data_IF_237073418960
#
_entry.id   IF_237073418960
#
_cell.length_a   1.000
_cell.length_b   1.000
_cell.length_c   1.000
_cell.angle_alpha   90.00
_cell.angle_beta   90.00
_cell.angle_gamma   90.00
#
_symmetry.space_group_name_H-M   'P 1'
#
loop_
_entity.id
_entity.type
_entity.pdbx_description
1 polymer ?
#
# COMPACT_ATOMS: atom_id res chain seq x y z
N UNK A 1 -7.06 -9.73 -15.63
CA UNK A 1 -6.06 -10.36 -14.49
C UNK A 1 -6.91 -10.92 -13.42
N UNK A 2 -6.17 -12.15 -13.02
CA UNK A 2 -6.55 -13.12 -11.26
C UNK A 2 -6.19 -12.78 -10.61
N UNK A 3 -6.64 -13.35 -9.44
CA UNK A 3 -5.92 -12.61 -8.07
C UNK A 3 -4.54 -13.92 -8.22
N UNK A 4 -4.31 -14.59 -8.75
CA UNK A 4 -3.20 -15.74 -8.38
C UNK A 4 -2.19 -14.65 -9.45
N UNK A 5 -2.54 -14.17 -11.13
CA UNK A 5 -1.37 -13.35 -11.72
C UNK A 5 -1.25 -12.33 -11.00
N UNK A 6 -2.36 -11.41 -10.62
CA UNK A 6 -1.90 -10.23 -9.86
C UNK A 6 -1.25 -10.64 -8.42
N UNK A 7 -1.52 -11.92 -7.41
CA UNK A 7 -0.01 -11.95 -6.50
C UNK A 7 1.14 -12.89 -6.77
N UNK A 8 0.98 -13.03 -8.15
CA UNK A 8 2.51 -13.13 -8.63
C UNK A 8 3.14 -11.89 -9.07
N UNK A 9 2.58 -11.10 -9.54
CA UNK A 9 2.88 -9.89 -10.22
C UNK A 9 3.39 -9.05 -9.13
N UNK A 10 3.01 -9.16 -7.98
CA UNK A 10 3.19 -8.73 -6.84
C UNK A 10 4.62 -9.04 -5.72
N UNK A 11 4.36 -10.44 -6.09
CA UNK A 11 5.33 -11.47 -5.18
C UNK A 11 5.01 -11.61 -4.05
N UNK A 12 4.02 -11.72 -3.83
CA UNK A 12 3.02 -12.16 -2.76
C UNK A 12 2.22 -13.53 -2.98
N UNK A 13 1.39 -13.98 -1.87
CA UNK A 13 0.87 -15.44 -1.97
C UNK A 13 -0.68 -14.66 -2.10
N UNK A 14 -1.46 -15.59 -3.10
CA UNK A 14 -2.69 -15.56 -3.32
C UNK A 14 -3.54 -14.75 -1.86
N UNK A 15 -2.93 -16.00 -0.95
CA UNK A 15 -3.88 -15.41 0.60
C UNK A 15 -3.72 -14.32 1.04
N UNK A 16 -2.28 -13.46 0.94
CA UNK A 16 -2.06 -12.46 1.60
C UNK A 16 -2.49 -11.64 0.77
N UNK A 17 -2.71 -11.45 -0.92
CA UNK A 17 -3.18 -10.21 -1.53
C UNK A 17 -4.68 -10.59 -1.51
N UNK A 18 -5.50 -11.87 -0.99
CA UNK A 18 -6.87 -11.68 -0.67
C UNK A 18 -7.22 -11.06 0.64
N UNK A 19 -5.98 -11.15 1.87
CA UNK A 19 -6.17 -10.68 3.28
C UNK A 19 -6.05 -9.06 3.19
N UNK A 20 -5.19 -8.40 2.12
CA UNK A 20 -5.27 -6.83 1.87
C UNK A 20 -6.16 -6.19 1.04
N UNK A 21 -7.14 -7.11 0.01
CA UNK A 21 -8.12 -6.78 -0.67
C UNK A 21 -9.27 -7.10 0.25
N UNK A 22 -9.32 -8.03 1.48
CA UNK A 22 -10.61 -7.88 2.21
C UNK A 22 -10.76 -6.63 3.66
N UNK A 23 -9.31 -6.13 3.66
CA UNK A 23 -8.89 -5.31 4.91
C UNK A 23 -8.23 -6.17 6.13
N UNK A 24 -8.45 -7.49 6.01
CA UNK A 24 -7.71 -8.25 7.77
C UNK A 24 -6.34 -7.91 7.79
N UNK A 25 -5.38 -7.67 6.39
CA UNK A 25 -4.11 -7.16 6.76
C UNK A 25 -4.01 -5.88 5.72
N UNK A 26 -3.31 -4.67 6.48
CA UNK A 26 -3.07 -3.59 6.25
C UNK A 26 -1.56 -3.60 5.51
N UNK A 27 -1.36 -2.24 4.31
CA UNK A 27 0.34 -2.91 3.45
C UNK A 27 0.78 -2.00 4.60
N UNK A 28 1.75 -2.05 4.63
CA UNK A 28 3.04 -1.18 5.06
C UNK A 28 3.53 -0.14 4.37
N UNK A 29 4.31 1.39 4.77
CA UNK A 29 4.58 2.13 3.94
C UNK A 29 5.60 1.90 2.83
N UNK A 30 6.80 0.62 3.11
CA UNK A 30 7.51 -0.10 2.66
C UNK A 30 7.07 -0.69 1.10
N UNK A 31 5.71 -1.75 1.92
CA UNK A 31 5.42 -2.68 0.68
C UNK A 31 4.40 -1.95 -0.26
N UNK A 32 4.24 -0.55 0.27
CA UNK A 32 3.15 0.06 -0.48
C UNK A 32 4.28 0.59 -1.80
N UNK A 33 5.74 1.17 -1.37
CA UNK A 33 6.21 1.96 -2.69
C UNK A 33 6.61 0.87 -3.29
N UNK A 34 7.37 -1.13 -2.54
CA UNK A 34 7.27 -1.88 -3.59
C UNK A 34 6.20 -1.94 -4.90
N UNK A 35 4.81 -2.36 -4.37
CA UNK A 35 3.92 -2.27 -5.50
C UNK A 35 3.54 -0.92 -6.33
N UNK A 36 4.08 0.05 -5.60
CA UNK A 36 3.76 1.38 -6.82
C UNK A 36 4.71 1.00 -7.43
N UNK A 37 6.22 1.04 -7.45
CA UNK A 37 7.08 0.64 -8.31
C UNK A 37 6.34 -0.46 -9.37
N UNK A 38 6.11 -2.03 -8.96
CA UNK A 38 5.49 -2.54 -9.83
C UNK A 38 4.37 -2.74 -10.77
N UNK A 39 4.18 -1.91 -10.23
CA UNK A 39 2.47 -1.56 -10.70
C UNK A 39 2.28 -0.15 -11.63
N UNK A 40 3.82 0.70 -11.86
CA UNK A 40 4.11 1.73 -12.20
C UNK A 40 3.01 3.16 -11.87
N UNK A 41 3.12 2.93 -10.67
CA UNK A 41 2.13 4.22 -10.17
C UNK A 41 2.91 5.63 -9.10
N UNK A 42 2.93 6.13 -8.66
CA UNK A 42 3.22 6.78 -7.45
C UNK A 42 3.50 6.48 -6.07
N UNK A 43 4.77 6.55 -5.92
CA UNK A 43 5.22 5.73 -4.45
C UNK A 43 4.93 6.88 -3.40
N UNK A 44 4.46 7.96 -3.58
CA UNK A 44 4.05 8.67 -2.75
C UNK A 44 2.55 8.29 -2.39
N UNK A 45 1.80 8.70 -3.80
CA UNK A 45 0.36 7.86 -3.25
C UNK A 45 0.21 7.34 -2.49
N UNK A 46 0.47 5.56 -2.86
CA UNK A 46 0.61 4.22 -2.56
C UNK A 46 0.92 4.38 -1.05
N UNK A 47 2.16 5.44 -0.35
CA UNK A 47 2.60 5.69 0.82
C UNK A 47 1.14 6.21 1.59
N UNK A 48 0.89 7.12 1.32
CA UNK A 48 0.03 8.15 1.76
C UNK A 48 -1.07 6.97 1.69
N UNK A 49 -1.78 6.54 0.97
CA UNK A 49 -3.16 5.54 0.94
C UNK A 49 -2.86 4.35 2.02
N UNK A 50 -1.07 3.84 2.25
CA UNK A 50 -1.14 2.83 3.21
C UNK A 50 -1.03 3.32 4.44
N UNK A 51 -0.75 4.58 4.89
CA UNK A 51 -0.86 5.57 6.34
C UNK A 51 -2.09 5.53 6.51
N UNK A 52 -3.05 6.55 5.72
CA UNK A 52 -4.25 6.66 5.84
C UNK A 52 -5.40 5.64 6.12
N UNK A 53 -5.04 4.08 5.48
CA UNK A 53 -5.55 2.97 5.77
C UNK A 53 -5.69 2.69 7.15
N UNK A 54 -3.90 2.69 8.29
CA UNK A 54 -3.64 2.29 9.03
C UNK A 54 -4.31 3.29 10.09
N UNK A 55 -4.79 4.78 9.72
CA UNK A 55 -5.60 5.52 10.91
C UNK A 55 -6.85 5.17 10.85
N UNK A 56 -7.79 4.93 9.88
CA UNK A 56 -8.88 4.44 9.32
C UNK A 56 -9.21 3.08 10.22
N UNK A 57 -8.23 2.58 10.20
CA UNK A 57 -8.67 0.89 11.24
C UNK A 57 -8.28 1.39 13.02
N UNK A 58 -7.86 2.44 13.27
CA UNK A 58 -7.72 2.41 14.42
C UNK A 58 -9.36 3.73 14.70
N UNK A 59 -9.90 3.67 13.89
CA UNK A 59 -11.21 4.75 13.33
C UNK A 59 -10.48 6.35 14.26
N UNK A 60 -8.77 6.33 13.73
CA UNK A 60 -8.55 8.13 14.18
C UNK A 60 -8.98 8.95 13.30
N UNK A 61 -9.28 10.27 13.62
CA UNK A 61 -10.08 11.36 13.06
C UNK A 61 -8.91 12.23 12.31
N UNK A 62 -8.13 11.61 11.21
CA UNK A 62 -6.82 12.17 11.19
C UNK A 62 -6.58 12.14 9.63
N UNK A 63 -5.96 12.82 8.67
CA UNK A 63 -5.88 12.97 7.16
C UNK A 63 -4.15 12.74 7.34
N UNK A 64 -3.86 12.01 6.35
CA UNK A 64 -2.38 12.12 5.58
C UNK A 64 -2.08 12.60 4.75
N UNK A 65 -1.49 13.69 4.51
CA UNK A 65 -1.12 14.40 3.83
C UNK A 65 0.63 14.74 3.65
N UNK A 66 1.39 13.54 2.64
CA UNK A 66 2.77 13.56 2.41
C UNK A 66 2.95 14.43 1.54
N UNK A 67 4.31 15.28 1.55
CA UNK A 67 5.21 16.32 0.87
C UNK A 67 6.77 16.04 0.88
N UNK A 68 7.31 15.57 -0.52
CA UNK A 68 8.64 15.11 -0.48
C UNK A 68 9.64 16.40 0.11
N UNK A 69 10.29 15.56 0.52
CA UNK A 69 11.25 15.89 1.58
C UNK A 69 12.49 16.68 0.80
N UNK A 70 13.07 17.27 0.70
CA UNK A 70 14.41 18.24 -0.07
C UNK A 70 15.68 17.62 0.73
N UNK A 71 15.42 16.79 1.48
CA UNK A 71 16.76 15.78 1.58
C UNK A 71 16.70 15.11 0.62
N UNK A 72 17.14 14.44 -0.39
CA UNK A 72 17.25 13.74 -1.45
C UNK A 72 18.12 12.55 -0.75
N UNK A 73 17.57 11.56 -0.80
CA UNK A 73 18.46 10.42 -0.69
C UNK A 73 18.60 10.12 -2.23
#
# INVERSE_FOLDING_TARGET
MTMVDFASELGISRSHLNDIEKGNKAVSPQKAVEYAQILGYSEQQFVRLALQDLLDRYELPYSVELSKNSRGL
#
